data_IF_066929945452
#
_entry.id   IF_066929945452
#
_cell.length_a   1.000
_cell.length_b   1.000
_cell.length_c   1.000
_cell.angle_alpha   90.00
_cell.angle_beta   90.00
_cell.angle_gamma   90.00
#
_symmetry.space_group_name_H-M   'P 1'
#
loop_
_entity.id
_entity.type
_entity.pdbx_description
1 polymer ?
#
# COMPACT_ATOMS: atom_id res chain seq x y z
N UNK A 1 5.18 19.77 -2.94
CA UNK A 1 6.59 19.45 -2.62
C UNK A 1 6.76 17.92 -2.37
N UNK A 2 7.43 17.10 -2.07
CA UNK A 2 7.22 15.84 -1.84
C UNK A 2 7.45 16.36 -0.14
N UNK A 3 6.88 14.89 1.05
CA UNK A 3 6.89 15.12 1.95
C UNK A 3 7.40 13.91 2.40
N UNK A 4 8.64 13.73 2.77
CA UNK A 4 9.18 12.17 3.04
C UNK A 4 8.72 11.75 4.87
N UNK A 5 8.33 10.32 4.83
CA UNK A 5 7.95 10.28 6.41
C UNK A 5 9.91 9.11 6.22
N UNK A 6 9.73 9.50 7.70
CA UNK A 6 10.51 8.04 8.52
C UNK A 6 9.87 7.37 9.36
N UNK A 7 10.09 6.00 8.48
CA UNK A 7 9.42 4.53 8.86
C UNK A 7 10.17 3.79 9.73
N UNK A 8 9.92 3.25 10.85
CA UNK A 8 10.57 2.63 11.66
C UNK A 8 9.93 1.13 11.97
N UNK A 9 10.35 -0.25 12.21
CA UNK A 9 9.57 -1.17 12.55
C UNK A 9 8.23 -1.18 13.30
N UNK A 10 7.25 -1.47 13.19
CA UNK A 10 5.55 -1.55 13.80
C UNK A 10 5.07 0.01 13.43
N UNK A 11 5.95 1.00 12.63
CA UNK A 11 5.28 2.21 12.34
C UNK A 11 3.79 1.93 11.30
N UNK A 12 2.56 2.29 12.33
CA UNK A 12 1.17 2.38 11.25
C UNK A 12 0.68 3.51 10.40
N UNK A 13 0.92 3.55 9.22
CA UNK A 13 0.92 4.48 8.44
C UNK A 13 -0.56 4.54 7.62
N UNK A 14 -1.45 5.46 8.25
CA UNK A 14 -2.65 6.17 8.04
C UNK A 14 -2.70 6.92 6.38
N UNK A 15 -3.03 7.02 5.18
CA UNK A 15 -3.51 7.83 4.21
C UNK A 15 -4.50 7.60 3.44
N UNK A 16 -4.76 8.95 2.59
CA UNK A 16 -5.83 8.74 1.89
C UNK A 16 -6.06 8.14 0.49
N UNK A 17 -6.31 7.48 0.15
CA UNK A 17 -5.93 6.76 -1.25
C UNK A 17 -6.32 7.53 -2.24
N UNK A 18 -7.59 8.65 -2.23
CA UNK A 18 -7.87 9.51 -3.20
C UNK A 18 -7.16 10.46 -3.33
N UNK A 19 -6.33 10.75 -5.20
CA UNK A 19 -5.84 12.20 -4.97
C UNK A 19 -4.46 12.23 -4.35
N UNK A 20 -4.07 11.05 -3.43
CA UNK A 20 -2.46 11.06 -2.96
C UNK A 20 -1.83 10.02 -3.73
N UNK A 21 -0.76 10.51 -4.30
CA UNK A 21 0.41 9.92 -4.94
C UNK A 21 1.73 9.61 -3.76
N UNK A 22 2.21 8.55 -3.32
CA UNK A 22 2.98 7.80 -2.95
C UNK A 22 4.10 6.77 -4.03
N UNK A 23 5.29 7.16 -3.24
CA UNK A 23 6.49 6.11 -3.71
C UNK A 23 7.49 6.00 -2.65
N UNK A 24 7.28 4.49 -2.54
CA UNK A 24 8.59 3.19 -1.87
C UNK A 24 9.70 3.77 -2.43
N UNK A 25 11.09 4.22 -1.23
CA UNK A 25 12.28 3.65 -1.76
C UNK A 25 12.44 2.82 -2.04
N UNK A 26 13.63 2.11 -2.93
CA UNK A 26 14.27 1.20 -3.08
C UNK A 26 14.82 0.34 -2.28
N UNK A 27 14.56 -0.91 -2.40
CA UNK A 27 15.28 -1.92 -0.71
C UNK A 27 17.40 -1.67 -1.14
N UNK A 28 17.54 -1.42 -0.72
CA UNK A 28 19.45 -1.41 -0.68
C UNK A 28 19.68 -2.16 0.19
N UNK A 29 19.30 -3.09 1.11
CA UNK A 29 19.84 -3.90 2.54
C UNK A 29 19.72 -4.90 1.75
N UNK A 30 20.50 -6.22 2.47
CA UNK A 30 20.02 -7.46 2.14
C UNK A 30 18.92 -7.85 3.09
N UNK A 31 18.36 -7.35 4.69
CA UNK A 31 17.18 -7.26 5.05
C UNK A 31 16.22 -6.98 4.25
N UNK A 32 15.26 -8.34 4.28
CA UNK A 32 14.08 -7.49 3.57
C UNK A 32 13.19 -6.79 4.29
N UNK A 33 12.29 -5.54 3.64
CA UNK A 33 11.50 -4.65 4.02
C UNK A 33 10.07 -5.64 4.30
N UNK A 34 9.31 -6.00 5.03
CA UNK A 34 7.99 -6.49 5.17
C UNK A 34 7.00 -5.59 5.75
N UNK A 35 5.88 -5.40 4.86
CA UNK A 35 4.30 -4.57 4.86
C UNK A 35 3.43 -5.40 5.02
N UNK A 36 2.19 -5.07 5.44
CA UNK A 36 1.07 -5.55 5.42
C UNK A 36 0.37 -4.09 5.22
N UNK A 37 -0.41 -3.97 4.08
CA UNK A 37 -1.35 -3.30 4.01
C UNK A 37 -3.01 -3.86 3.81
N UNK A 38 -3.47 -3.02 4.11
CA UNK A 38 -5.19 -3.21 4.89
C UNK A 38 -5.85 -1.73 4.25
N UNK A 39 -6.86 -2.41 2.76
CA UNK A 39 -7.26 -0.89 1.97
C UNK A 39 -9.02 -1.12 2.64
N UNK A 40 -9.13 0.36 3.04
CA UNK A 40 -10.50 0.39 3.63
C UNK A 40 -11.34 1.06 2.38
N UNK A 41 -12.56 0.78 2.49
CA UNK A 41 -12.99 1.54 1.35
C UNK A 41 -14.93 2.20 2.22
N UNK A 42 -15.51 3.48 2.46
CA UNK A 42 -16.35 3.78 3.21
C UNK A 42 -17.71 3.59 2.46
N UNK A 43 -17.66 2.26 1.26
CA UNK A 43 -18.89 1.92 0.71
C UNK A 43 -18.51 0.82 0.50
N UNK A 44 -19.74 -0.11 1.37
CA UNK A 44 -19.59 -1.22 1.24
C UNK A 44 -19.81 -2.08 -0.15
N UNK A 45 -19.42 -3.12 -0.54
CA UNK A 45 -19.60 -4.22 -1.78
C UNK A 45 -18.49 -3.93 -2.74
N UNK A 46 -17.23 -2.87 -2.38
CA UNK A 46 -16.51 -2.43 -3.13
C UNK A 46 -15.54 -3.15 -3.19
N UNK A 47 -15.08 -3.91 -4.66
CA UNK A 47 -14.09 -4.84 -4.60
C UNK A 47 -13.16 -3.99 -5.44
N UNK A 48 -12.07 -4.21 -5.57
CA UNK A 48 -11.11 -3.84 -6.84
C UNK A 48 -11.69 -4.37 -7.89
N UNK A 49 -11.48 -3.74 -9.45
CA UNK A 49 -11.50 -4.46 -10.32
C UNK A 49 -10.45 -6.12 -10.64
N UNK A 50 -10.40 -6.75 -11.13
CA UNK A 50 -10.23 -8.35 -11.51
C UNK A 50 -8.68 -7.95 -11.80
N UNK A 51 -8.46 -7.23 -13.05
CA UNK A 51 -7.29 -6.97 -13.56
C UNK A 51 -6.00 -6.54 -12.20
N UNK A 52 -6.87 -5.96 -11.37
CA UNK A 52 -5.91 -5.03 -10.23
C UNK A 52 -6.15 -5.60 -9.33
N UNK A 53 -7.25 -7.11 -9.16
CA UNK A 53 -6.48 -8.04 -7.78
C UNK A 53 -5.60 -8.81 -8.05
N UNK A 54 -5.58 -9.33 -9.85
CA UNK A 54 -4.46 -10.53 -10.34
C UNK A 54 -3.36 -9.74 -9.92
N UNK A 55 -3.42 -8.43 -10.63
CA UNK A 55 -2.13 -7.55 -10.38
C UNK A 55 -1.28 -7.41 -9.32
N UNK A 56 -2.28 -7.12 -8.66
CA UNK A 56 -1.41 -6.71 -7.19
C UNK A 56 -1.67 -8.03 -6.11
N UNK A 57 -2.51 -8.96 -5.98
CA UNK A 57 -2.60 -10.12 -5.15
C UNK A 57 -2.18 -11.13 -5.93
N UNK A 58 -2.27 -11.47 -7.10
CA UNK A 58 -2.32 -12.75 -7.90
C UNK A 58 -3.14 -13.79 -7.95
N UNK A 59 -4.09 -13.50 -7.86
CA UNK A 59 -5.39 -14.09 -7.36
C UNK A 59 -6.76 -13.43 -7.33
N UNK A 60 -7.61 -13.81 -7.54
CA UNK A 60 -9.50 -13.70 -7.24
C UNK A 60 -9.89 -13.86 -5.71
N UNK A 61 -9.33 -14.57 -5.17
CA UNK A 61 -9.60 -15.60 -4.05
C UNK A 61 -8.65 -15.57 -3.05
#
# INVERSE_FOLDING_TARGET
PVEELQIEDGTLVLFYGRNYLHRVTPITSTIPRILATLNYNLEQDIELAEDARLTFFGRLH
#
